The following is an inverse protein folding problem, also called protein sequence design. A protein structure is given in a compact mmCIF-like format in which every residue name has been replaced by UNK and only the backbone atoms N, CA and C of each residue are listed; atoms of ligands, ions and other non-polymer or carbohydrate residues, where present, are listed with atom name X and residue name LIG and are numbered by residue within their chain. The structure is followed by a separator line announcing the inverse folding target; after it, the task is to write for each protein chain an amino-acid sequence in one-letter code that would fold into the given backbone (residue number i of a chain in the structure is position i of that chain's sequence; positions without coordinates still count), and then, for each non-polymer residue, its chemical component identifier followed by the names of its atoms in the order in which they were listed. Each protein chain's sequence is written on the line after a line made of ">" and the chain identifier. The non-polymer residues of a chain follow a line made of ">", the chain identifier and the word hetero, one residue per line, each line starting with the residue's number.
data_IF_298343610029
#
_entry.id   IF_298343610029
#
_cell.length_a   1.000
_cell.length_b   1.000
_cell.length_c   1.000
_cell.angle_alpha   90.00
_cell.angle_beta   90.00
_cell.angle_gamma   90.00
#
_symmetry.space_group_name_H-M   'P 1'
#
loop_
_entity.id
_entity.type
_entity.pdbx_description
1 polymer ?
#
# COMPACT_ATOMS: atom_id res chain seq x y z
N UNK A 1 -30.64 -12.38 0.67
CA UNK A 1 -29.28 -12.22 0.06
C UNK A 1 -27.80 -13.04 0.86
N UNK A 2 -27.59 -14.27 0.47
CA UNK A 2 -26.62 -14.65 1.11
C UNK A 2 -25.43 -14.38 1.42
N UNK A 3 -24.67 -14.78 2.66
CA UNK A 3 -23.08 -14.10 2.60
C UNK A 3 -22.23 -14.65 1.58
N UNK A 4 -22.57 -15.74 0.39
CA UNK A 4 -21.71 -15.48 -0.51
C UNK A 4 -22.23 -14.54 -1.23
N UNK A 5 -23.26 -14.35 -1.79
CA UNK A 5 -24.05 -13.15 -2.55
C UNK A 5 -23.57 -11.89 -2.39
N UNK A 6 -23.57 -11.61 -1.18
CA UNK A 6 -23.18 -10.52 -0.65
C UNK A 6 -21.37 -10.43 -0.74
N UNK A 7 -20.46 -11.43 -0.75
CA UNK A 7 -19.72 -10.97 -0.92
C UNK A 7 -18.59 -10.90 -2.44
N UNK A 8 -19.65 -12.24 -3.07
CA UNK A 8 -19.50 -11.78 -4.82
C UNK A 8 -19.87 -10.72 -5.35
N UNK A 9 -20.63 -10.03 -4.95
CA UNK A 9 -20.92 -8.29 -5.65
C UNK A 9 -19.97 -7.17 -5.08
N UNK A 10 -19.37 -7.77 -3.85
CA UNK A 10 -18.00 -7.21 -3.44
C UNK A 10 -17.00 -7.26 -4.17
N UNK A 11 -16.33 -8.43 -4.16
CA UNK A 11 -15.39 -8.78 -5.21
C UNK A 11 -15.31 -8.28 -6.46
N UNK A 12 -16.52 -8.21 -6.89
CA UNK A 12 -17.12 -7.68 -8.24
C UNK A 12 -17.35 -6.44 -8.67
N UNK A 13 -17.32 -5.67 -7.26
CA UNK A 13 -18.08 -4.17 -7.46
C UNK A 13 -16.88 -3.45 -7.40
N UNK A 14 -15.49 -4.42 -7.11
CA UNK A 14 -14.47 -3.39 -6.71
C UNK A 14 -13.67 -3.27 -7.89
N UNK A 15 -13.31 -1.55 -7.72
CA UNK A 15 -12.55 -1.66 -9.17
C UNK A 15 -11.44 -0.59 -8.34
N UNK A 16 -10.08 -0.62 -9.44
CA UNK A 16 -9.42 0.52 -9.52
C UNK A 16 -10.13 1.82 -9.53
N UNK A 17 -9.40 2.93 -8.78
CA UNK A 17 -9.66 4.19 -8.89
C UNK A 17 -8.87 5.22 -8.22
N UNK A 18 -8.67 6.03 -9.26
CA UNK A 18 -7.72 7.46 -8.40
C UNK A 18 -8.37 8.55 -8.82
N UNK A 19 -9.90 8.38 -8.83
CA UNK A 19 -11.08 9.68 -8.86
C UNK A 19 -11.29 9.54 -7.61
N UNK A 20 -10.73 10.18 -6.09
CA UNK A 20 -11.01 10.41 -4.78
C UNK A 20 -10.93 12.01 -4.57
N UNK A 21 -11.92 12.21 -3.68
CA UNK A 21 -11.87 13.53 -3.12
C UNK A 21 -10.65 14.06 -2.63
N UNK A 22 -9.81 14.57 -2.49
CA UNK A 22 -8.67 14.91 -2.32
C UNK A 22 -8.46 15.73 -0.99
N UNK A 23 -9.92 16.37 -0.55
CA UNK A 23 -9.08 17.13 0.47
C UNK A 23 -10.37 16.57 1.37
N UNK A 24 -10.92 15.44 1.28
CA UNK A 24 -11.99 14.44 2.52
C UNK A 24 -10.84 13.39 2.99
N UNK A 25 -10.21 13.89 3.99
CA UNK A 25 -9.77 13.09 4.74
C UNK A 25 -10.32 11.33 5.26
N UNK A 26 -9.75 10.54 4.82
CA UNK A 26 -9.79 9.31 5.19
C UNK A 26 -9.42 9.26 7.03
N UNK A 27 -10.10 8.90 8.12
CA UNK A 27 -10.13 8.78 9.56
C UNK A 27 -8.48 7.73 9.97
N UNK A 28 -7.84 7.48 10.84
CA UNK A 28 -6.97 6.72 10.90
C UNK A 28 -7.48 5.63 11.25
N UNK A 29 -8.60 5.41 12.13
CA UNK A 29 -9.08 4.19 13.00
C UNK A 29 -9.95 3.39 11.75
N UNK A 30 -9.98 4.31 10.67
CA UNK A 30 -10.54 3.53 8.90
C UNK A 30 -9.27 2.23 8.66
N UNK A 31 -8.27 3.09 8.45
CA UNK A 31 -7.04 2.53 7.58
C UNK A 31 -6.27 1.59 8.74
N UNK A 32 -6.16 1.64 9.84
CA UNK A 32 -5.66 0.86 11.03
C UNK A 32 -6.93 -0.53 11.09
N UNK A 33 -8.45 -0.30 10.39
CA UNK A 33 -8.96 -1.59 10.65
C UNK A 33 -8.71 -2.24 8.98
N UNK A 34 -8.55 -0.93 8.08
CA UNK A 34 -8.23 -2.02 6.74
C UNK A 34 -6.73 -3.01 6.87
N UNK A 35 -5.93 -2.41 7.81
CA UNK A 35 -4.56 -2.96 7.81
C UNK A 35 -4.51 -4.58 9.07
N UNK A 36 -5.63 -4.23 9.99
CA UNK A 36 -6.27 -5.37 10.20
C UNK A 36 -6.37 -6.11 9.73
N UNK A 37 -7.41 -5.98 8.75
CA UNK A 37 -8.44 -6.74 7.94
C UNK A 37 -7.13 -7.33 7.19
N UNK A 38 -6.30 -6.51 6.64
CA UNK A 38 -5.58 -7.45 5.79
C UNK A 38 -4.22 -8.65 6.38
N UNK A 39 -4.02 -8.45 7.71
CA UNK A 39 -3.45 -9.30 8.11
C UNK A 39 -3.87 -10.48 8.76
N UNK A 40 -5.17 -10.54 8.05
CA UNK A 40 -5.88 -11.76 8.62
C UNK A 40 -5.68 -12.72 6.67
N UNK A 41 -4.73 -11.91 6.42
CA UNK A 41 -4.91 -13.12 4.68
C UNK A 41 -3.44 -14.39 5.28
N UNK A 42 -4.15 -15.38 4.37
CA UNK A 42 -3.08 -16.76 5.01
C UNK A 42 -1.47 -16.45 4.71
N UNK A 43 -1.00 -17.05 5.94
CA UNK A 43 0.69 -16.63 6.07
C UNK A 43 1.10 -18.62 5.90
N UNK A 44 1.88 -18.87 5.15
CA UNK A 44 2.62 -20.49 5.26
C UNK A 44 3.80 -20.16 6.13
N UNK A 45 3.28 -21.09 7.52
CA UNK A 45 4.12 -21.46 9.14
C UNK A 45 3.94 -20.31 9.68
N UNK A 46 3.26 -19.72 9.20
CA UNK A 46 2.77 -17.72 10.18
C UNK A 46 4.05 -16.76 10.23
N UNK A 47 4.99 -16.82 9.19
CA UNK A 47 5.84 -16.02 9.02
C UNK A 47 5.30 -14.20 9.30
N UNK A 48 3.92 -14.06 8.58
CA UNK A 48 3.25 -13.11 8.98
C UNK A 48 4.47 -11.51 8.19
N UNK A 49 4.18 -11.74 7.24
CA UNK A 49 5.79 -11.22 6.84
C UNK A 49 5.41 -9.48 6.26
N UNK A 50 3.78 -8.73 6.08
CA UNK A 50 3.48 -7.91 6.18
C UNK A 50 3.94 -6.22 7.16
N UNK A 51 4.24 -5.66 6.34
CA UNK A 51 4.33 -4.58 7.18
C UNK A 51 3.57 -3.17 6.43
N UNK A 52 2.57 -2.70 7.41
CA UNK A 52 2.30 -1.39 6.69
C UNK A 52 2.33 -0.01 7.73
N UNK A 53 2.67 0.85 6.88
CA UNK A 53 3.21 2.59 7.11
C UNK A 53 1.61 2.88 6.67
N UNK A 54 0.99 3.43 7.15
CA UNK A 54 0.02 4.97 6.74
C UNK A 54 0.80 6.38 6.47
N UNK A 55 0.45 6.98 5.17
CA UNK A 55 0.59 8.69 5.47
C UNK A 55 -0.76 8.88 5.05
N UNK A 56 -1.16 10.41 5.73
CA UNK A 56 -1.54 11.28 5.72
C UNK A 56 -1.29 12.86 5.41
N UNK A 57 -2.65 13.57 5.32
CA UNK A 57 -1.74 15.07 5.51
C UNK A 57 -0.32 15.34 4.78
N UNK A 58 0.61 16.07 5.76
CA UNK A 58 1.70 16.43 4.87
C UNK A 58 2.93 15.33 5.07
N UNK A 59 2.21 13.77 5.55
CA UNK A 59 3.03 13.11 5.23
C UNK A 59 3.46 12.07 4.18
N UNK A 60 2.00 12.25 2.86
CA UNK A 60 2.46 12.09 1.52
C UNK A 60 3.10 12.84 1.43
N UNK A 61 3.83 14.05 1.47
CA UNK A 61 4.46 15.26 0.55
C UNK A 61 5.50 14.65 1.35
N UNK A 62 5.88 13.94 2.29
CA UNK A 62 7.10 13.59 2.98
C UNK A 62 7.58 12.36 1.87
N UNK A 63 6.94 11.25 1.91
CA UNK A 63 6.78 10.07 1.23
C UNK A 63 6.90 10.19 -0.37
N UNK A 64 6.58 11.35 -1.00
CA UNK A 64 7.06 11.58 -2.48
C UNK A 64 8.30 12.41 -2.43
N UNK A 65 8.80 13.18 -1.25
CA UNK A 65 10.22 13.70 -1.70
C UNK A 65 11.03 12.91 -1.19
N UNK A 66 10.72 12.15 -0.13
CA UNK A 66 11.96 10.83 0.21
C UNK A 66 11.99 9.86 -1.09
N UNK A 67 10.73 9.35 -1.61
CA UNK A 67 11.03 8.34 -2.43
C UNK A 67 11.79 9.23 -3.94
N UNK A 68 11.48 10.36 -4.31
CA UNK A 68 12.38 10.99 -5.49
C UNK A 68 13.52 11.36 -4.39
N UNK A 69 13.98 11.14 -3.72
CA UNK A 69 15.33 11.51 -3.25
C UNK A 69 15.73 9.62 -3.47
N UNK A 70 15.30 8.88 -2.49
CA UNK A 70 15.90 7.38 -3.48
C UNK A 70 16.17 7.47 -4.91
N UNK A 71 15.06 7.78 -5.17
CA UNK A 71 15.36 7.71 -6.98
C UNK A 71 16.72 8.63 -7.29
N UNK A 72 17.20 10.16 -6.86
CA UNK A 72 18.18 10.22 -7.39
C UNK A 72 19.30 9.74 -6.96
N UNK A 73 19.59 9.50 -5.60
CA UNK A 73 21.12 8.30 -5.40
C UNK A 73 20.96 7.12 -5.76
N UNK A 74 19.96 6.11 -6.39
CA UNK A 74 19.84 5.31 -7.18
C UNK A 74 20.67 5.36 -8.72
N UNK A 75 20.58 6.69 -8.66
CA UNK A 75 20.10 6.78 -10.25
C UNK A 75 19.16 6.45 -11.39
N UNK A 76 17.78 6.60 -10.61
CA UNK A 76 17.02 5.76 -11.47
C UNK A 76 16.12 6.92 -11.66
N UNK A 77 15.53 7.10 -13.01
CA UNK A 77 14.60 7.79 -13.82
C UNK A 77 15.34 9.06 -13.90
N UNK A 78 14.27 9.75 -14.88
CA UNK A 78 15.02 11.09 -15.12
C UNK A 78 14.65 12.31 -14.22
N UNK A 79 14.87 13.52 -14.33
CA UNK A 79 14.41 14.89 -12.97
C UNK A 79 12.59 15.03 -13.56
N UNK A 80 12.50 14.51 -14.66
CA UNK A 80 10.99 14.92 -15.04
C UNK A 80 9.95 13.53 -13.85
N UNK A 81 10.40 12.88 -13.97
CA UNK A 81 9.93 11.33 -13.93
C UNK A 81 10.16 11.63 -11.82
N UNK A 82 11.70 12.24 -11.41
CA UNK A 82 11.83 12.45 -9.84
C UNK A 82 10.59 12.88 -9.20
N UNK A 83 10.16 14.38 -10.28
CA UNK A 83 9.75 15.66 -9.95
C UNK A 83 8.17 15.06 -9.94
N UNK A 84 7.51 14.18 -10.99
CA UNK A 84 6.05 13.86 -10.54
C UNK A 84 6.40 12.73 -9.80
N UNK A 85 7.44 12.24 -9.25
CA UNK A 85 6.83 11.20 -7.93
C UNK A 85 6.81 12.07 -7.03
N UNK A 86 7.56 13.08 -6.39
CA UNK A 86 7.32 13.88 -5.38
C UNK A 86 6.25 14.29 -4.82
N UNK A 87 5.07 14.53 -6.29
CA UNK A 87 3.43 14.72 -6.01
C UNK A 87 2.46 14.03 -6.24
N UNK A 88 3.22 12.57 -6.47
CA UNK A 88 2.88 11.19 -7.01
C UNK A 88 1.54 10.96 -5.68
N UNK A 89 1.85 10.66 -4.66
CA UNK A 89 0.92 10.52 -3.24
C UNK A 89 -0.08 11.19 -2.96
N UNK A 90 0.31 12.54 -3.28
CA UNK A 90 -1.14 13.91 -2.93
C UNK A 90 -2.25 13.27 -3.90
N UNK A 91 -2.63 12.55 -4.65
CA UNK A 91 -3.51 12.50 -5.47
C UNK A 91 -4.35 11.44 -4.37
N UNK A 92 -4.32 10.95 -3.42
CA UNK A 92 -5.63 9.97 -2.26
C UNK A 92 -5.02 11.19 -1.47
N UNK A 93 -6.09 11.22 -0.11
CA UNK A 93 -6.31 11.89 1.14
C UNK A 93 -5.13 10.57 1.63
N UNK A 94 -5.15 9.28 1.32
CA UNK A 94 -4.66 8.73 2.57
C UNK A 94 -3.96 7.65 1.39
N UNK A 95 -2.42 7.09 1.94
CA UNK A 95 -1.50 6.26 1.27
C UNK A 95 -1.00 5.26 2.05
N UNK A 96 -0.78 3.71 2.14
CA UNK A 96 -0.62 2.83 2.41
C UNK A 96 0.43 2.14 2.30
N UNK A 97 1.95 2.29 2.72
CA UNK A 97 2.73 1.84 2.36
C UNK A 97 2.87 0.35 2.56
N UNK A 98 2.77 -0.95 1.45
CA UNK A 98 2.90 -2.28 1.99
C UNK A 98 4.22 -2.65 1.93
N UNK A 99 4.78 -3.41 2.82
CA UNK A 99 6.08 -3.80 3.11
C UNK A 99 6.45 -5.24 3.34
N UNK A 100 6.97 -6.28 2.63
CA UNK A 100 7.30 -7.46 3.29
C UNK A 100 8.35 -8.24 3.42
N UNK A 101 8.50 -8.57 4.72
CA UNK A 101 10.08 -9.27 5.49
C UNK A 101 10.26 -10.21 4.52
N UNK A 102 11.44 -10.53 4.13
CA UNK A 102 12.35 -11.35 3.59
C UNK A 102 12.04 -12.40 4.06
N UNK A 103 12.78 -13.85 3.49
CA UNK A 103 12.91 -15.31 4.42
C UNK A 103 14.23 -15.52 3.69
N UNK A 104 15.37 -16.07 4.84
CA UNK A 104 16.30 -16.89 4.55
C UNK A 104 16.01 -18.27 3.54
N UNK A 105 14.85 -18.84 3.55
CA UNK A 105 14.76 -20.13 2.44
C UNK A 105 13.94 -19.42 1.34
N UNK A 106 14.47 -19.68 0.27
CA UNK A 106 14.17 -18.96 -0.81
C UNK A 106 12.45 -19.29 -1.11
N UNK A 107 11.49 -20.48 -0.80
CA UNK A 107 10.49 -21.11 -0.65
C UNK A 107 9.31 -19.94 -0.23
N UNK A 108 9.64 -19.77 0.74
CA UNK A 108 9.54 -18.75 2.22
C UNK A 108 9.13 -17.79 1.89
N UNK A 109 10.52 -17.31 0.75
CA UNK A 109 10.50 -16.15 0.43
C UNK A 109 9.98 -15.30 -0.50
N UNK A 110 9.38 -16.35 -1.42
CA UNK A 110 8.29 -15.97 -2.27
C UNK A 110 6.91 -16.28 -1.65
N UNK A 111 6.53 -17.16 -1.13
CA UNK A 111 5.22 -17.47 -0.21
C UNK A 111 4.96 -15.99 0.76
N UNK A 112 5.71 -15.85 1.01
CA UNK A 112 6.09 -14.38 1.54
C UNK A 112 5.27 -12.99 1.04
N UNK A 113 6.11 -13.05 -0.25
CA UNK A 113 5.45 -11.91 -1.30
C UNK A 113 3.90 -12.30 -1.52
N UNK A 114 3.38 -13.63 -1.51
CA UNK A 114 2.28 -14.15 -1.70
C UNK A 114 1.37 -13.84 -1.04
N UNK A 115 1.38 -14.18 0.35
CA UNK A 115 0.89 -13.73 1.51
C UNK A 115 0.62 -12.26 1.70
N UNK A 116 1.45 -11.47 1.33
CA UNK A 116 1.50 -9.51 1.40
C UNK A 116 0.24 -9.28 0.36
N UNK A 117 0.47 -10.20 -1.21
CA UNK A 117 -0.55 -9.89 -2.25
C UNK A 117 -1.95 -10.13 -1.91
N UNK A 118 -1.89 -10.73 -1.33
CA UNK A 118 -3.41 -11.82 -0.55
C UNK A 118 -3.73 -10.90 0.69
N UNK A 119 -2.91 -10.32 1.48
CA UNK A 119 -3.48 -8.94 2.47
C UNK A 119 -3.29 -7.58 1.33
N UNK A 120 -2.83 -7.55 0.79
CA UNK A 120 -3.36 -6.38 0.03
C UNK A 120 -5.20 -6.18 -0.48
N UNK A 121 -5.14 -7.30 -1.31
CA UNK A 121 -6.31 -7.98 -1.70
C UNK A 121 -8.09 -7.44 -0.62
N UNK A 122 -7.10 -8.48 0.90
CA UNK A 122 -7.98 -8.31 1.91
C UNK A 122 -8.30 -6.80 2.27
N UNK A 123 -7.19 -5.46 2.25
CA UNK A 123 -7.37 -4.72 2.19
C UNK A 123 -8.24 -3.41 1.39
N UNK A 124 -8.02 -3.81 -0.29
CA UNK A 124 -8.58 -3.39 -1.26
C UNK A 124 -9.99 -4.01 -1.06
N UNK A 125 -10.73 -5.21 -0.64
CA UNK A 125 -12.01 -5.64 -0.62
C UNK A 125 -12.88 -5.16 0.56
N UNK A 126 -11.67 -4.29 1.51
CA UNK A 126 -12.34 -3.90 2.73
C UNK A 126 -12.61 -2.18 2.80
N UNK A 127 -11.70 -1.83 2.44
CA UNK A 127 -11.91 -0.15 1.73
C UNK A 127 -13.03 -0.18 0.38
N UNK A 128 -13.57 -1.13 -0.30
CA UNK A 128 -14.71 -1.24 -1.20
C UNK A 128 -15.77 -1.53 -0.57
N UNK A 129 -15.91 -2.60 0.74
CA UNK A 129 -17.24 -2.59 1.37
C UNK A 129 -17.42 -1.57 2.37
N UNK A 130 -16.50 -0.27 2.75
CA UNK A 130 -16.56 0.93 3.20
C UNK A 130 -16.97 2.17 2.64
N UNK A 131 -17.12 1.68 1.19
CA UNK A 131 -17.29 2.99 0.43
C UNK A 131 -15.95 3.45 -0.26
N UNK A 132 -15.08 3.01 0.15
CA UNK A 132 -13.62 3.86 -0.23
C UNK A 132 -13.13 3.28 -1.84
N UNK A 133 -12.95 4.37 -2.51
CA UNK A 133 -12.00 4.02 -3.86
C UNK A 133 -10.83 3.70 -3.46
N UNK A 134 -9.81 2.88 -4.25
CA UNK A 134 -8.62 2.56 -4.18
C UNK A 134 -8.03 2.07 -5.24
N UNK A 135 -6.72 2.46 -5.10
CA UNK A 135 -5.65 1.95 -6.03
C UNK A 135 -4.25 1.32 -5.54
N UNK A 136 -4.10 -0.08 -5.86
CA UNK A 136 -3.21 -0.08 -5.59
C UNK A 136 -1.75 -0.17 -7.02
N UNK A 137 -0.24 0.48 -6.62
CA UNK A 137 0.69 0.86 -7.37
C UNK A 137 1.47 0.42 -6.74
N UNK A 138 2.90 -0.16 -7.49
CA UNK A 138 3.88 -0.99 -7.60
C UNK A 138 4.66 0.85 -7.43
N UNK A 139 5.30 0.59 -6.61
CA UNK A 139 6.67 1.47 -6.21
C UNK A 139 7.63 1.93 -6.83
N UNK A 140 8.18 2.86 -7.24
CA UNK A 140 9.53 3.24 -8.26
C UNK A 140 10.42 2.32 -7.99
N UNK A 141 10.80 2.15 -6.69
CA UNK A 141 11.79 1.81 -5.85
C UNK A 141 11.56 0.57 -5.09
N UNK A 142 11.88 -0.77 -5.44
CA UNK A 142 10.83 -2.03 -4.44
C UNK A 142 11.80 -2.05 -2.86
N UNK A 143 13.48 -1.85 -2.65
CA UNK A 143 14.03 -1.26 -1.39
C UNK A 143 14.66 0.12 -1.86
N UNK A 144 13.96 1.05 -1.51
CA UNK A 144 14.17 2.21 -1.08
C UNK A 144 14.93 3.03 0.51
N UNK A 145 15.81 2.69 0.86
CA UNK A 145 16.51 2.99 1.63
C UNK A 145 15.94 4.28 2.92
N UNK A 146 15.93 4.88 2.02
CA UNK A 146 14.96 6.49 3.24
C UNK A 146 13.51 6.00 3.06
N UNK A 147 12.91 5.83 2.21
CA UNK A 147 11.61 5.28 2.38
C UNK A 147 11.12 3.77 3.36
N UNK A 148 12.42 3.12 3.35
CA UNK A 148 12.15 1.77 4.24
C UNK A 148 12.30 2.34 5.49
N UNK A 149 13.45 3.53 5.78
CA UNK A 149 13.50 4.40 7.06
C UNK A 149 12.44 4.94 7.94
N UNK A 150 11.86 5.90 6.77
CA UNK A 150 10.42 6.68 7.28
C UNK A 150 9.21 5.71 7.52
N UNK A 151 9.36 4.66 6.80
CA UNK A 151 8.18 3.49 7.29
C UNK A 151 8.46 2.68 8.49
N UNK A 152 9.57 3.45 9.18
CA UNK A 152 10.35 2.26 9.99
C UNK A 152 10.30 0.45 9.97
N UNK A 153 10.55 0.11 8.69
CA UNK A 153 10.55 -1.17 7.86
C UNK A 153 12.31 -1.30 8.34
N UNK A 154 12.32 -2.72 8.03
CA UNK A 154 13.76 -3.16 8.37
C UNK A 154 14.41 -2.77 6.69
N UNK A 155 16.08 -2.58 7.01
CA UNK A 155 16.79 -1.96 5.47
C UNK A 155 16.59 -3.42 4.71
N UNK A 156 16.09 -4.62 5.28
CA UNK A 156 15.76 -5.65 4.23
C UNK A 156 14.48 -5.93 3.46
N UNK A 157 13.77 -5.25 4.01
CA UNK A 157 11.89 -5.76 3.61
C UNK A 157 11.82 -5.05 2.20
N UNK A 158 11.09 -5.65 1.34
CA UNK A 158 10.50 -5.07 0.11
C UNK A 158 9.69 -4.29 0.34
N UNK A 159 9.37 -3.21 -0.57
CA UNK A 159 7.95 -2.71 -0.68
C UNK A 159 7.50 -3.54 -1.80
N UNK A 160 5.81 -3.93 -1.74
CA UNK A 160 5.66 -5.11 -2.61
C UNK A 160 4.24 -4.45 -2.97
N UNK A 161 4.30 -2.67 -2.80
CA UNK A 161 2.75 -1.85 -3.37
C UNK A 161 2.33 -0.37 -2.26
N UNK A 162 1.86 0.13 -3.08
CA UNK A 162 1.53 1.57 -2.13
C UNK A 162 -0.02 1.73 -2.73
N UNK A 163 -0.98 1.63 -2.03
CA UNK A 163 -2.41 1.54 -1.97
C UNK A 163 -2.39 2.85 -1.16
N UNK A 164 -3.38 3.73 -2.65
CA UNK A 164 -3.90 5.37 -2.26
C UNK A 164 -5.68 4.37 -1.59
N UNK A 165 -5.80 5.47 -0.77
CA UNK A 165 -7.17 5.03 -0.64
C UNK A 165 -7.65 6.76 -0.14
N UNK A 166 -9.15 7.04 -0.59
CA UNK A 166 -10.13 8.01 -0.26
C UNK A 166 -11.82 8.17 -1.03
N UNK A 167 -12.00 8.94 -0.38
CA UNK A 167 -13.73 8.90 -0.82
C UNK A 167 -13.90 9.07 -2.37
N UNK A 168 -14.67 8.11 -3.16
CA UNK A 168 -14.77 8.21 -4.27
C UNK A 168 -15.63 10.41 -4.81
N UNK A 169 -15.06 10.87 -5.76
CA UNK A 169 -15.02 11.88 -5.91
C UNK A 169 -16.13 12.10 -7.38
#
# INVERSE_FOLDING_TARGET
>A
MTTFDAFTQLARGRRTSLVMEPDRAVDHDIIDQLCELASWAPSHKRTWPWRFASFTGDGRSRLGTTMATDMADADFGDDAKRTKTQGKYLRAPAVVVVGCEPHPNEMLHLENRDAVAAAIQNLLLGATALGLASFWSTPALTRPPKVLDLCSFSPDDRIVGVVYLGWPG
#
